data_IF_127599727459
#
_entry.id   IF_127599727459
#
_cell.length_a   1.000
_cell.length_b   1.000
_cell.length_c   1.000
_cell.angle_alpha   90.00
_cell.angle_beta   90.00
_cell.angle_gamma   90.00
#
_symmetry.space_group_name_H-M   'P 1'
#
loop_
_entity.id
_entity.type
_entity.pdbx_description
1 polymer ?
#
# COMPACT_ATOMS: atom_id res chain seq x y z
N UNK A 1 5.17 1.88 12.12
CA UNK A 1 3.41 2.20 11.07
C UNK A 1 4.00 2.56 9.64
N UNK A 2 5.18 3.32 9.25
CA UNK A 2 5.73 3.39 7.68
C UNK A 2 6.04 1.87 7.23
N UNK A 3 6.60 1.20 7.59
CA UNK A 3 7.40 -0.30 7.42
C UNK A 3 5.72 -1.20 7.17
N UNK A 4 4.81 -0.92 7.44
CA UNK A 4 3.44 -1.68 7.52
C UNK A 4 2.83 -0.99 6.74
N UNK A 5 3.07 0.12 6.10
CA UNK A 5 1.83 0.76 5.41
C UNK A 5 2.06 0.40 3.75
N UNK A 6 2.99 -0.16 3.19
CA UNK A 6 2.90 -1.05 1.53
C UNK A 6 2.78 -2.32 1.67
N UNK A 7 2.91 -2.96 2.84
CA UNK A 7 2.37 -4.50 3.30
C UNK A 7 0.44 -4.35 3.09
N UNK A 8 -0.27 -3.42 4.24
CA UNK A 8 -1.54 -2.58 4.63
C UNK A 8 -1.88 -2.27 3.16
N UNK A 9 -1.33 -2.12 2.30
CA UNK A 9 -1.69 -1.41 0.92
C UNK A 9 -1.92 -2.56 0.11
N UNK A 10 -0.94 -3.21 -0.01
CA UNK A 10 -0.75 -4.61 -1.30
C UNK A 10 -1.71 -5.24 -0.58
N UNK A 11 -1.87 -5.94 0.80
CA UNK A 11 -3.04 -6.71 1.31
C UNK A 11 -4.07 -6.11 0.70
N UNK A 12 -4.86 -4.94 0.88
CA UNK A 12 -5.83 -4.09 1.01
C UNK A 12 -6.53 -4.88 -0.84
N UNK A 13 -5.49 -4.68 -1.15
CA UNK A 13 -5.29 -5.08 -2.96
C UNK A 13 -5.71 -6.14 -3.45
N UNK A 14 -4.50 -6.95 -2.95
CA UNK A 14 -5.31 -8.97 -2.71
C UNK A 14 -6.73 -8.96 -2.36
N UNK A 15 -7.05 -8.07 -1.08
CA UNK A 15 -8.79 -8.52 -0.74
C UNK A 15 -9.68 -8.02 -1.69
N UNK A 16 -9.54 -6.96 -2.67
CA UNK A 16 -10.55 -7.10 -3.90
C UNK A 16 -10.21 -7.97 -5.08
N UNK A 17 -9.05 -8.25 -5.22
CA UNK A 17 -8.98 -9.79 -6.29
C UNK A 17 -9.58 -10.78 -5.23
N UNK A 18 -8.97 -11.53 -4.37
CA UNK A 18 -9.89 -12.66 -3.92
C UNK A 18 -10.98 -12.64 -3.51
N UNK A 19 -11.85 -11.48 -3.31
CA UNK A 19 -13.33 -11.59 -2.87
C UNK A 19 -13.99 -11.46 -4.37
N UNK A 20 -13.50 -11.38 -5.64
CA UNK A 20 -13.82 -11.19 -6.80
C UNK A 20 -13.64 -12.71 -7.12
N UNK A 21 -13.11 -13.45 -6.35
CA UNK A 21 -12.59 -14.78 -7.45
C UNK A 21 -11.48 -14.91 -7.94
N UNK A 22 -10.86 -13.54 -8.41
CA UNK A 22 -9.19 -13.78 -9.15
C UNK A 22 -8.20 -14.03 -8.20
N UNK A 23 -7.38 -14.51 -7.95
CA UNK A 23 -6.16 -14.34 -7.18
C UNK A 23 -5.38 -13.58 -7.88
N UNK A 24 -4.74 -12.64 -6.84
CA UNK A 24 -3.91 -11.50 -7.51
C UNK A 24 -2.20 -12.15 -7.03
N UNK A 25 -1.92 -13.00 -7.00
CA UNK A 25 -0.33 -13.04 -6.87
C UNK A 25 0.90 -11.95 -7.27
N UNK A 26 0.79 -11.44 -8.79
CA UNK A 26 1.10 -10.24 -9.24
C UNK A 26 0.96 -8.66 -8.21
N UNK A 27 0.89 -8.85 -6.98
CA UNK A 27 0.89 -7.59 -6.33
C UNK A 27 2.41 -7.24 -6.10
N UNK A 28 3.41 -8.08 -5.78
CA UNK A 28 4.91 -7.49 -5.86
C UNK A 28 5.59 -6.73 -7.07
N UNK A 29 5.23 -7.53 -8.53
CA UNK A 29 5.58 -6.63 -9.72
C UNK A 29 4.11 -5.39 -9.67
N UNK A 30 2.98 -5.20 -9.92
CA UNK A 30 2.16 -4.43 -9.73
C UNK A 30 2.76 -3.24 -8.93
N UNK A 31 3.08 -3.40 -7.34
CA UNK A 31 3.96 -2.61 -6.25
C UNK A 31 5.05 -1.86 -7.21
N UNK A 32 6.37 -2.74 -8.11
CA UNK A 32 7.51 -2.10 -8.33
C UNK A 32 6.95 -1.30 -9.53
N UNK A 33 5.91 -1.48 -10.64
CA UNK A 33 5.75 -0.67 -11.64
C UNK A 33 4.64 0.43 -10.54
N UNK A 34 4.29 0.69 -9.58
CA UNK A 34 3.87 1.84 -8.68
C UNK A 34 5.05 2.75 -8.18
N UNK A 35 6.01 2.00 -7.49
CA UNK A 35 7.28 2.13 -7.09
C UNK A 35 7.79 3.81 -8.11
N UNK A 36 7.99 2.98 -9.54
CA UNK A 36 8.55 3.41 -11.00
C UNK A 36 7.84 4.47 -11.45
N UNK A 37 7.02 4.18 -11.93
CA UNK A 37 5.95 5.46 -11.80
C UNK A 37 5.73 6.72 -11.07
N UNK A 38 5.17 5.82 -9.95
CA UNK A 38 5.35 6.99 -8.76
C UNK A 38 6.71 8.01 -8.47
N UNK A 39 7.83 7.76 -9.20
CA UNK A 39 8.90 8.50 -8.86
C UNK A 39 9.31 9.09 -10.12
N UNK A 40 8.95 8.74 -11.29
CA UNK A 40 8.71 9.14 -12.51
C UNK A 40 8.08 10.52 -12.55
N UNK A 41 6.40 10.40 -11.90
CA UNK A 41 5.90 11.19 -12.02
C UNK A 41 6.14 12.24 -11.19
N UNK A 42 6.43 11.80 -9.81
CA UNK A 42 6.69 12.81 -9.07
C UNK A 42 8.29 13.77 -9.25
N UNK A 43 9.15 12.85 -9.98
CA UNK A 43 9.98 13.80 -10.78
C UNK A 43 9.64 14.97 -11.96
N UNK A 44 8.73 14.62 -12.68
CA UNK A 44 8.47 15.31 -13.80
C UNK A 44 7.39 16.40 -13.66
N UNK A 45 6.14 16.01 -12.87
CA UNK A 45 5.04 16.72 -12.43
C UNK A 45 4.74 17.38 -10.81
N UNK A 46 5.43 16.71 -10.52
CA UNK A 46 5.57 16.74 -8.63
C UNK A 46 4.83 16.07 -8.26
N UNK A 47 5.23 15.86 -6.39
CA UNK A 47 4.45 14.35 -5.77
C UNK A 47 2.91 13.88 -5.75
N UNK A 48 2.12 15.03 -5.86
CA UNK A 48 0.98 14.90 -5.99
C UNK A 48 0.31 13.87 -7.19
N UNK A 49 0.79 14.61 -8.13
CA UNK A 49 0.68 14.12 -9.70
C UNK A 49 1.38 12.23 -9.76
N UNK A 50 2.36 12.24 -9.06
CA UNK A 50 3.25 11.26 -8.95
C UNK A 50 2.91 10.02 -8.36
N UNK A 51 2.08 11.11 -7.45
CA UNK A 51 0.91 9.32 -6.32
C UNK A 51 -0.49 9.04 -7.17
N UNK A 52 -0.43 9.58 -7.86
CA UNK A 52 -1.83 9.20 -9.04
C UNK A 52 -1.27 8.60 -9.87
N UNK A 53 0.09 9.05 -10.71
CA UNK A 53 0.35 8.59 -11.71
C UNK A 53 0.90 6.38 -11.32
N UNK A 54 1.32 6.77 -10.27
CA UNK A 54 2.07 5.62 -9.29
C UNK A 54 1.06 4.49 -9.18
N UNK A 55 -0.03 5.00 -8.75
CA UNK A 55 -1.48 4.40 -8.77
C UNK A 55 -2.11 3.77 -10.29
N UNK A 56 -1.68 4.53 -11.36
CA UNK A 56 -2.23 4.40 -12.17
C UNK A 56 -1.11 2.92 -12.64
N UNK A 57 -0.04 3.28 -12.67
CA UNK A 57 1.06 2.59 -12.87
C UNK A 57 0.52 0.87 -12.24
N UNK A 58 0.49 0.66 -11.35
CA UNK A 58 0.12 -0.52 -10.36
C UNK A 58 -1.21 -1.17 -11.15
N UNK A 59 -2.36 0.28 -10.78
CA UNK A 59 -3.61 -0.63 -11.79
C UNK A 59 -3.31 -0.94 -13.23
N UNK A 60 -2.49 -0.63 -13.94
CA UNK A 60 -1.94 -1.28 -15.46
C UNK A 60 -1.39 -2.55 -15.24
N UNK A 61 -0.26 -2.93 -14.27
CA UNK A 61 -0.19 -4.23 -13.99
C UNK A 61 -1.68 -5.33 -13.83
N UNK A 62 -2.34 -4.29 -12.96
CA UNK A 62 -4.06 -4.97 -12.47
C UNK A 62 -4.61 -5.02 -13.79
N UNK A 63 -4.70 -4.22 -14.66
CA UNK A 63 -5.69 -4.73 -15.72
C UNK A 63 -5.00 -5.63 -17.06
N UNK A 64 -3.40 -5.49 -16.99
CA UNK A 64 -2.63 -6.68 -17.55
C UNK A 64 -3.00 -8.13 -16.93
N UNK A 65 -3.09 -8.49 -15.82
CA UNK A 65 -3.37 -9.39 -14.85
C UNK A 65 -4.81 -9.85 -15.26
N UNK A 66 -5.75 -8.82 -15.65
CA UNK A 66 -7.35 -9.17 -15.62
C UNK A 66 -7.57 -9.84 -16.72
N UNK A 67 -7.12 -9.05 -17.87
CA UNK A 67 -6.91 -9.18 -19.22
C UNK A 67 -6.39 -11.09 -19.33
N UNK A 68 -5.59 -11.08 -18.58
CA UNK A 68 -4.75 -12.83 -19.26
C UNK A 68 -5.88 -14.04 -18.38
N UNK A 69 -6.09 -12.97 -16.96
CA UNK A 69 -6.88 -14.22 -16.40
C UNK A 69 -8.33 -14.42 -16.33
N UNK A 70 -8.73 -13.18 -16.57
CA UNK A 70 -10.69 -12.95 -16.97
C UNK A 70 -11.05 -13.05 -18.23
N UNK A 71 -10.49 -12.30 -19.47
CA UNK A 71 -10.59 -12.55 -20.53
C UNK A 71 -10.47 -13.71 -21.44
N UNK A 72 -8.53 -13.93 -21.52
CA UNK A 72 -8.14 -15.40 -21.83
C UNK A 72 -7.95 -16.23 -21.07
N UNK A 73 -8.32 -16.51 -20.20
CA UNK A 73 -8.05 -17.70 -18.70
C UNK A 73 -7.83 -18.20 -18.51
N UNK A 74 -6.35 -17.48 -18.35
CA UNK A 74 -4.62 -17.86 -18.50
C UNK A 74 -4.89 -18.04 -16.08
N UNK A 75 -3.93 -19.30 -16.40
CA UNK A 75 -4.00 -19.82 -14.99
C UNK A 75 -3.68 -18.21 -14.09
N UNK A 76 -4.07 -17.61 -12.96
CA UNK A 76 -3.77 -17.14 -12.42
C UNK A 76 -2.39 -16.57 -11.31
N UNK A 77 -1.84 -17.87 -11.06
CA UNK A 77 -0.79 -18.02 -10.64
C UNK A 77 0.56 -17.74 -11.58
N UNK A 78 0.20 -18.20 -12.88
CA UNK A 78 1.12 -18.05 -13.44
C UNK A 78 1.00 -16.53 -14.46
N UNK A 79 0.05 -15.91 -14.73
CA UNK A 79 -0.05 -14.36 -15.04
C UNK A 79 0.65 -13.69 -13.44
N UNK A 80 0.05 -14.18 -12.64
CA UNK A 80 0.91 -13.49 -11.46
C UNK A 80 2.30 -13.40 -11.64
N UNK A 81 2.99 -14.30 -11.18
CA UNK A 81 4.26 -14.60 -11.34
C UNK A 81 5.00 -13.58 -12.90
N UNK A 82 4.41 -13.90 -13.90
CA UNK A 82 4.83 -13.35 -15.08
C UNK A 82 4.80 -11.93 -15.19
N UNK A 83 4.07 -11.34 -14.19
CA UNK A 83 4.20 -9.60 -13.70
C UNK A 83 4.76 -10.16 -12.70
N UNK A 84 5.42 -10.31 -11.87
CA UNK A 84 6.25 -10.46 -10.86
C UNK A 84 7.58 -10.26 -11.54
N UNK A 85 8.08 -11.12 -12.58
CA UNK A 85 8.96 -11.05 -13.72
C UNK A 85 9.41 -10.05 -14.62
N UNK A 86 8.65 -9.65 -15.22
CA UNK A 86 8.49 -8.58 -16.05
C UNK A 86 8.50 -7.30 -15.38
N UNK A 87 7.67 -6.80 -14.15
CA UNK A 87 7.71 -5.83 -13.64
C UNK A 87 9.52 -5.17 -13.22
N UNK A 88 10.32 -6.14 -12.84
CA UNK A 88 11.29 -5.14 -12.36
C UNK A 88 12.37 -5.53 -13.86
N UNK A 89 11.99 -6.12 -14.52
CA UNK A 89 12.90 -6.31 -15.71
C UNK A 89 12.43 -4.79 -16.74
N UNK A 90 11.24 -4.27 -17.02
CA UNK A 90 10.65 -3.59 -17.58
C UNK A 90 11.28 -2.22 -16.89
N UNK A 91 11.11 -1.85 -15.47
CA UNK A 91 11.56 -0.63 -14.51
C UNK A 91 12.71 -0.92 -14.43
N UNK A 92 14.10 -1.54 -14.76
CA UNK A 92 15.30 -1.68 -15.05
C UNK A 92 15.52 -0.93 -16.10
N UNK A 93 15.04 -1.43 -16.89
CA UNK A 93 15.29 -0.79 -18.16
C UNK A 93 14.69 0.80 -18.71
N UNK A 94 13.61 0.91 -18.05
CA UNK A 94 12.97 2.47 -18.26
C UNK A 94 13.81 3.41 -17.46
N UNK A 95 14.23 2.71 -15.79
CA UNK A 95 15.24 2.94 -15.30
C UNK A 95 16.68 3.52 -16.12
N UNK A 96 16.73 3.06 -17.04
CA UNK A 96 18.20 3.35 -17.40
C UNK A 96 18.06 4.19 -18.67
N UNK A 97 16.73 4.48 -19.64
CA UNK A 97 16.41 5.28 -20.41
C UNK A 97 16.60 6.40 -20.09
N UNK A 98 15.54 6.59 -18.99
CA UNK A 98 14.87 8.07 -18.02
C UNK A 98 15.75 8.37 -17.75
N UNK A 99 16.79 7.81 -16.78
CA UNK A 99 17.87 8.35 -15.63
C UNK A 99 19.20 7.95 -16.06
N UNK A 100 19.35 7.13 -16.76
CA UNK A 100 21.05 6.49 -17.06
C UNK A 100 21.47 5.91 -15.85
N UNK A 101 20.52 5.07 -15.24
CA UNK A 101 20.66 4.36 -14.14
C UNK A 101 19.82 3.29 -13.91
N UNK A 102 20.40 1.70 -14.41
CA UNK A 102 18.81 1.19 -14.36
C UNK A 102 18.71 0.94 -13.15
N UNK A 103 19.01 1.11 -11.99
CA UNK A 103 19.04 0.63 -10.07
C UNK A 103 18.17 1.50 -9.63
N UNK A 104 18.36 3.25 -9.81
CA UNK A 104 17.79 4.44 -8.67
C UNK A 104 17.41 5.37 -9.53
N UNK A 105 16.43 6.31 -9.01
CA UNK A 105 16.17 7.62 -10.22
C UNK A 105 16.57 8.82 -8.78
N UNK A 106 16.99 9.73 -9.76
CA UNK A 106 17.02 10.94 -8.51
C UNK A 106 16.27 10.96 -7.56
N UNK A 107 16.67 11.61 -5.95
CA UNK A 107 15.42 11.89 -5.09
C UNK A 107 14.35 12.57 -5.39
N UNK A 108 13.59 12.08 -4.68
CA UNK A 108 11.84 12.89 -4.74
C UNK A 108 11.35 13.91 -3.93
N UNK A 109 10.93 14.43 -4.20
CA UNK A 109 10.56 15.40 -3.12
C UNK A 109 9.09 14.84 -2.62
N UNK A 110 8.81 15.32 -1.38
CA UNK A 110 8.03 14.11 -0.68
C UNK A 110 6.26 14.81 -0.37
N UNK A 111 5.09 14.55 -0.22
CA UNK A 111 4.17 15.03 -0.44
C UNK A 111 3.37 15.83 1.11
N UNK A 112 4.39 15.78 1.86
CA UNK A 112 4.74 16.71 3.37
C UNK A 112 4.19 15.90 4.41
N UNK A 113 4.50 16.46 5.60
CA UNK A 113 4.09 15.62 6.63
C UNK A 113 3.12 16.33 7.34
N UNK A 114 2.17 15.70 7.84
CA UNK A 114 1.11 16.22 8.84
C UNK A 114 1.00 16.42 9.89
N UNK A 115 1.12 17.10 10.90
CA UNK A 115 0.52 16.95 12.22
C UNK A 115 -0.78 17.18 12.79
N UNK A 116 -1.42 15.84 13.34
CA UNK A 116 -2.80 16.19 13.15
C UNK A 116 -3.75 16.97 14.38
N UNK A 117 -4.18 17.79 13.42
CA UNK A 117 -4.84 18.44 14.66
C UNK A 117 -5.70 18.00 15.54
N UNK A 118 -5.93 18.71 16.71
CA UNK A 118 -6.21 18.40 17.60
C UNK A 118 -5.77 17.47 19.10
N UNK A 119 -4.94 16.28 18.02
CA UNK A 119 -3.97 14.75 18.20
C UNK A 119 -2.94 15.19 18.45
N UNK A 120 -2.26 16.21 17.86
CA UNK A 120 -0.89 15.80 17.98
C UNK A 120 -0.16 17.17 17.85
N UNK A 121 -0.97 17.97 17.78
CA UNK A 121 -0.80 20.14 17.92
C UNK A 121 -0.75 20.62 16.46
N UNK A 122 -1.28 19.35 15.41
CA UNK A 122 -1.38 20.52 14.10
C UNK A 122 -1.92 21.62 14.03
N UNK A 123 -1.31 22.23 12.81
CA UNK A 123 -1.98 23.95 12.44
C UNK A 123 -3.29 23.35 11.39
N UNK A 124 -4.74 24.12 11.76
CA UNK A 124 -5.63 23.97 10.64
C UNK A 124 -5.54 25.82 9.99
N UNK A 125 -5.42 26.20 9.02
CA UNK A 125 -5.87 27.61 8.35
C UNK A 125 -4.29 28.76 8.83
N UNK A 126 -3.74 27.73 9.68
CA UNK A 126 -2.64 29.22 10.44
C UNK A 126 -3.04 28.64 12.02
N UNK A 127 -3.87 28.66 12.45
CA UNK A 127 -4.51 28.21 13.55
C UNK A 127 -3.30 26.78 14.57
N UNK A 128 -2.68 27.17 15.55
CA UNK A 128 -2.13 26.05 16.15
C UNK A 128 -3.22 25.86 17.09
N UNK A 129 -3.39 24.13 17.07
CA UNK A 129 -4.43 23.10 17.70
C UNK A 129 -3.47 23.15 19.10
N UNK A 130 -4.31 22.83 19.68
CA UNK A 130 -3.84 22.23 21.11
C UNK A 130 -3.38 20.39 20.64
N UNK A 131 -2.07 20.20 21.84
CA UNK A 131 -1.80 18.71 21.55
C UNK A 131 -2.70 17.75 22.86
N UNK A 132 -3.58 17.73 22.73
CA UNK A 132 -4.13 16.94 23.53
C UNK A 132 -3.86 15.67 24.01
N UNK A 133 -2.93 14.57 22.76
CA UNK A 133 -2.13 13.44 23.46
C UNK A 133 -1.16 13.78 24.57
N UNK A 134 -0.51 14.85 24.49
CA UNK A 134 0.74 15.52 24.82
C UNK A 134 0.14 15.71 26.40
N UNK A 135 -1.09 16.32 26.79
CA UNK A 135 -1.70 16.29 27.76
C UNK A 135 -2.19 15.33 28.84
N UNK A 136 -2.72 14.73 27.75
CA UNK A 136 -3.08 13.05 28.53
C UNK A 136 -1.47 12.42 28.85
N UNK A 137 -0.66 12.73 28.09
CA UNK A 137 0.80 11.61 28.28
C UNK A 137 1.64 12.23 29.20
N UNK A 138 1.23 13.43 29.69
CA UNK A 138 2.12 14.42 30.87
C UNK A 138 0.90 14.01 32.29
N UNK A 139 -0.19 13.14 32.54
CA UNK A 139 -1.00 12.77 33.49
C UNK A 139 0.08 11.93 33.95
N UNK A 140 0.47 11.02 33.76
CA UNK A 140 1.89 9.84 34.43
C UNK A 140 1.04 8.93 34.57
N UNK A 141 -0.02 8.68 34.48
CA UNK A 141 -1.18 7.53 34.85
C UNK A 141 -0.57 6.52 33.91
N UNK A 142 -0.17 5.46 34.94
CA UNK A 142 0.67 4.07 34.20
C UNK A 142 0.23 3.77 32.87
N UNK A 143 -0.80 3.41 32.70
CA UNK A 143 -1.48 2.64 31.17
C UNK A 143 -1.68 3.83 29.97
N UNK A 144 -2.02 4.59 30.39
CA UNK A 144 -3.21 5.91 30.00
C UNK A 144 -1.63 6.75 28.97
N UNK A 145 -0.73 6.76 30.29
CA UNK A 145 0.47 7.87 29.32
C UNK A 145 0.78 6.82 27.94
N UNK A 146 1.27 5.62 28.24
CA UNK A 146 1.81 4.64 27.51
C UNK A 146 0.91 4.68 26.36
N UNK A 147 0.08 4.79 26.16
CA UNK A 147 -1.54 4.96 25.15
C UNK A 147 -1.37 5.89 24.55
N UNK A 148 -1.59 7.43 25.23
CA UNK A 148 -0.95 8.14 24.79
C UNK A 148 -0.02 8.85 24.08
N UNK A 149 0.96 8.24 24.55
CA UNK A 149 2.47 8.63 24.02
C UNK A 149 2.41 8.03 22.70
N UNK A 150 2.27 6.60 22.58
CA UNK A 150 2.17 5.73 21.35
C UNK A 150 1.08 6.29 20.03
N UNK A 151 -0.27 6.64 21.04
CA UNK A 151 -1.00 7.42 19.64
C UNK A 151 -0.38 8.91 19.10
N UNK A 152 0.53 9.60 19.78
CA UNK A 152 0.87 10.70 19.25
C UNK A 152 2.12 10.82 18.36
N UNK A 153 2.82 9.10 18.90
CA UNK A 153 3.82 8.79 17.84
C UNK A 153 3.38 8.60 16.30
N UNK A 154 2.38 7.51 16.56
CA UNK A 154 1.47 7.60 15.47
C UNK A 154 1.08 8.82 14.15
N UNK A 155 0.50 9.92 15.50
CA UNK A 155 0.37 11.03 14.44
C UNK A 155 0.83 12.56 14.20
N UNK A 156 2.22 12.24 15.07
CA UNK A 156 2.80 13.59 15.12
C UNK A 156 4.03 13.13 13.66
N UNK A 157 4.04 14.05 12.93
CA UNK A 157 5.11 13.71 11.81
C UNK A 157 4.53 12.82 11.45
N UNK A 158 3.22 12.67 10.80
CA UNK A 158 2.61 11.82 9.77
C UNK A 158 2.65 12.23 8.40
N UNK A 159 3.02 11.09 7.49
CA UNK A 159 3.08 11.33 6.31
C UNK A 159 1.93 11.37 5.63
N UNK A 160 1.50 12.25 5.10
CA UNK A 160 -0.10 12.60 4.56
C UNK A 160 -0.41 11.22 4.06
N UNK A 161 0.55 10.48 3.22
CA UNK A 161 0.87 9.38 2.61
C UNK A 161 -0.04 7.79 3.49
N UNK A 162 0.81 8.22 5.18
CA UNK A 162 0.48 6.92 5.33
C UNK A 162 -1.03 7.63 6.49
N UNK A 163 -1.44 8.95 6.33
CA UNK A 163 -2.98 8.95 6.78
C UNK A 163 -3.99 8.65 5.51
N UNK A 164 -3.51 8.84 4.61
CA UNK A 164 -4.49 8.16 3.26
C UNK A 164 -5.03 6.16 3.50
N UNK A 165 -3.34 5.75 3.84
CA UNK A 165 -3.34 4.32 3.91
C UNK A 165 -4.22 4.53 4.87
N UNK A 166 -4.01 4.52 6.17
CA UNK A 166 -4.70 4.02 7.14
C UNK A 166 -6.24 4.61 6.96
N UNK A 167 -6.31 5.49 6.23
CA UNK A 167 -8.16 5.65 5.85
C UNK A 167 -8.75 5.00 4.88
N UNK A 168 -7.91 4.62 4.02
CA UNK A 168 -8.30 3.09 3.00
C UNK A 168 -9.04 2.03 3.74
N UNK A 169 -8.29 1.66 4.90
CA UNK A 169 -8.81 0.25 5.90
C UNK A 169 -10.57 0.49 6.11
N UNK A 170 -11.11 1.62 6.77
CA UNK A 170 -12.44 1.85 6.68
C UNK A 170 -13.42 2.00 5.54
N UNK A 171 -12.48 2.73 4.49
CA UNK A 171 -13.24 2.97 2.98
C UNK A 171 -13.59 1.75 2.85
N UNK A 172 -12.09 0.89 2.59
CA UNK A 172 -12.17 -0.37 1.81
C UNK A 172 -13.31 -1.26 2.06
N UNK A 173 -13.15 -1.41 3.88
CA UNK A 173 -14.81 -1.95 4.78
C UNK A 173 -15.58 -1.80 4.33
N UNK A 174 -16.23 -0.40 4.33
CA UNK A 174 -17.45 0.20 3.94
C UNK A 174 -17.99 -0.51 1.93
N UNK A 175 -16.77 -0.09 1.53
CA UNK A 175 -17.08 0.09 -0.21
C UNK A 175 -17.49 -1.59 -0.34
N UNK A 176 -16.87 -3.04 0.44
CA UNK A 176 -17.03 -4.38 0.57
C UNK A 176 -18.24 -4.88 1.07
N UNK A 177 -18.50 -4.00 2.46
CA UNK A 177 -19.16 -4.35 3.61
C UNK A 177 -20.67 -4.03 3.09
N UNK A 178 -20.89 -2.32 2.70
CA UNK A 178 -21.93 -1.55 3.04
C UNK A 178 -22.64 -1.04 1.79
N UNK A 179 -22.17 -1.48 0.56
CA UNK A 179 -22.43 -0.82 -0.59
C UNK A 179 -22.59 -1.87 -1.99
N UNK A 180 -23.55 -1.34 -2.80
CA UNK A 180 -23.90 -2.52 -4.45
C UNK A 180 -22.85 -2.70 -4.97
N UNK A 181 -21.63 -2.20 -5.05
CA UNK A 181 -20.38 -2.24 -5.39
C UNK A 181 -19.82 -4.04 -5.30
N UNK A 182 -19.51 -3.81 -3.81
CA UNK A 182 -19.18 -4.72 -3.02
C UNK A 182 -20.00 -6.04 -2.59
N UNK A 183 -21.26 -5.39 -3.03
CA UNK A 183 -22.13 -6.79 -3.09
C UNK A 183 -21.97 -7.80 -4.29
N UNK A 184 -22.11 -6.67 -5.19
CA UNK A 184 -21.88 -7.65 -6.80
C UNK A 184 -20.30 -8.18 -6.96
N UNK A 185 -19.32 -7.34 -6.36
CA UNK A 185 -17.83 -7.98 -6.36
C UNK A 185 -17.76 -9.45 -5.81
N UNK A 186 -18.63 -9.33 -4.29
CA UNK A 186 -18.43 -10.67 -3.27
C UNK A 186 -19.03 -11.79 -4.19
N UNK A 187 -20.53 -11.09 -4.82
CA UNK A 187 -21.36 -12.53 -5.94
C UNK A 187 -20.84 -13.15 -6.93
N UNK A 188 -20.00 -12.26 -7.76
CA UNK A 188 -18.98 -12.53 -8.56
C UNK A 188 -17.91 -13.08 -8.59
N UNK A 189 -17.38 -13.40 -7.13
CA UNK A 189 -16.29 -14.62 -6.38
C UNK A 189 -16.87 -15.59 -6.00
N UNK A 190 -18.30 -15.80 -4.87
CA UNK A 190 -18.85 -16.69 -4.04
C UNK A 190 -19.77 -17.63 -5.72
N UNK A 191 -20.89 -16.59 -6.00
CA UNK A 191 -21.55 -17.56 -7.25
C UNK A 191 -21.63 -16.94 -8.12
N UNK A 192 -20.64 -17.08 -9.41
CA UNK A 192 -21.00 -15.90 -10.78
C UNK A 192 -22.19 -16.38 -11.28
N UNK A 193 -22.42 -17.57 -11.36
CA UNK A 193 -23.42 -18.20 -12.00
C UNK A 193 -24.92 -17.10 -11.49
N UNK A 194 -25.52 -17.33 -10.35
CA UNK A 194 -26.24 -17.02 -9.64
C UNK A 194 -26.46 -15.32 -9.98
N UNK A 195 -25.04 -14.51 -9.99
CA UNK A 195 -25.00 -13.32 -10.55
C UNK A 195 -25.66 -12.93 -11.62
N UNK A 196 -25.25 -13.79 -12.71
CA UNK A 196 -25.13 -14.00 -13.92
C UNK A 196 -26.48 -13.62 -14.40
N UNK A 197 -27.38 -14.65 -13.52
CA UNK A 197 -28.94 -14.63 -13.56
C UNK A 197 -29.57 -13.38 -13.17
N UNK A 198 -29.14 -12.85 -12.56
CA UNK A 198 -30.14 -11.75 -11.87
C UNK A 198 -29.18 -10.42 -12.57
N UNK A 199 -28.90 -10.14 -13.93
CA UNK A 199 -28.37 -9.47 -14.50
C UNK A 199 -26.80 -8.54 -14.28
N UNK A 200 -26.29 -9.52 -13.41
CA UNK A 200 -24.95 -8.74 -12.99
C UNK A 200 -23.71 -9.18 -13.75
N UNK A 201 -23.37 -8.02 -14.51
CA UNK A 201 -22.20 -8.15 -15.48
C UNK A 201 -20.73 -8.89 -14.74
N UNK A 202 -20.67 -10.38 -14.39
CA UNK A 202 -19.30 -10.43 -13.20
C UNK A 202 -17.81 -10.21 -14.05
N UNK A 203 -17.81 -10.19 -15.60
CA UNK A 203 -16.33 -9.87 -16.13
C UNK A 203 -15.83 -8.20 -15.44
N UNK A 204 -17.06 -7.30 -15.79
CA UNK A 204 -16.54 -5.87 -15.17
C UNK A 204 -16.23 -5.94 -13.54
N UNK A 205 -16.92 -6.82 -13.08
CA UNK A 205 -16.66 -6.65 -11.43
C UNK A 205 -15.42 -6.97 -11.67
N UNK A 206 -14.97 -8.43 -12.05
CA UNK A 206 -13.59 -9.05 -11.94
C UNK A 206 -12.54 -8.28 -12.38
N UNK A 207 -12.80 -7.28 -13.57
CA UNK A 207 -11.92 -6.48 -14.24
C UNK A 207 -11.61 -5.40 -12.96
N UNK A 208 -12.66 -4.57 -12.39
CA UNK A 208 -12.60 -3.57 -11.15
C UNK A 208 -11.77 -3.93 -10.16
N UNK A 209 -12.28 -4.97 -9.85
CA UNK A 209 -11.40 -5.87 -8.61
C UNK A 209 -9.99 -6.15 -9.18
N UNK A 210 -9.25 -6.29 -9.59
CA UNK A 210 -8.11 -6.76 -9.97
C UNK A 210 -7.52 -5.40 -10.55
N UNK A 211 -8.49 -4.22 -11.05
CA UNK A 211 -7.33 -3.00 -11.59
C UNK A 211 -7.01 -2.64 -10.00
N UNK A 212 -8.47 -2.34 -9.86
CA UNK A 212 -8.52 -1.98 -7.85
C UNK A 212 -7.42 -2.58 -6.96
N UNK A 213 -7.09 -3.63 -7.16
CA UNK A 213 -6.08 -4.73 -6.08
C UNK A 213 -4.58 -4.06 -6.87
N UNK A 214 -4.29 -3.80 -8.14
CA UNK A 214 -3.08 -3.28 -8.98
C UNK A 214 -2.67 -1.94 -8.51
N UNK A 215 -3.48 -1.03 -8.49
CA UNK A 215 -4.00 0.07 -7.79
C UNK A 215 -3.33 0.55 -6.58
N UNK A 216 -4.16 -0.17 -5.37
CA UNK A 216 -3.80 -0.26 -4.27
C UNK A 216 -2.33 -0.60 -4.04
N UNK A 217 -1.65 -1.95 -4.23
CA UNK A 217 -0.66 -2.27 -4.51
C UNK A 217 0.24 -1.23 -5.49
N UNK A 218 -0.04 -0.60 -6.27
CA UNK A 218 0.95 0.64 -6.64
C UNK A 218 0.61 1.85 -5.55
N UNK A 219 -0.06 2.06 -4.48
CA UNK A 219 -0.01 3.15 -3.81
C UNK A 219 0.90 2.29 -3.10
N UNK A 220 1.05 1.31 -2.62
CA UNK A 220 2.21 0.83 -2.11
C UNK A 220 3.26 1.15 -2.07
N UNK A 221 3.68 0.79 -3.26
CA UNK A 221 5.23 1.02 -3.90
C UNK A 221 5.62 2.42 -4.09
N UNK A 222 4.51 3.62 -4.38
CA UNK A 222 4.59 5.02 -4.25
C UNK A 222 5.01 5.32 -2.49
N UNK A 223 3.91 4.84 -1.43
CA UNK A 223 4.76 4.78 -0.25
C UNK A 223 6.34 4.27 0.11
N UNK A 224 7.06 3.02 -0.89
CA UNK A 224 7.96 2.91 -0.84
C UNK A 224 9.15 3.84 -1.14
N UNK A 225 9.08 4.47 -2.45
CA UNK A 225 9.78 5.27 -2.88
C UNK A 225 9.89 6.68 -2.24
N UNK A 226 8.17 7.41 -1.80
CA UNK A 226 8.74 8.55 -1.12
C UNK A 226 9.55 8.95 0.29
N UNK A 227 9.58 9.83 0.55
CA UNK A 227 11.35 10.48 1.52
C UNK A 227 10.69 9.61 3.23
N UNK A 228 9.75 8.93 3.22
CA UNK A 228 9.69 8.54 4.68
C UNK A 228 10.25 7.32 4.61
N UNK A 229 10.42 6.83 3.08
CA UNK A 229 11.02 5.53 3.04
C UNK A 229 12.73 5.29 2.82
N UNK A 230 12.33 5.99 0.98
CA UNK A 230 13.73 5.61 0.67
C UNK A 230 14.04 6.91 -0.19
N UNK A 231 12.64 7.72 -0.49
CA UNK A 231 13.69 9.14 -1.23
C UNK A 231 13.74 8.98 -2.71
N UNK A 232 13.58 8.05 -3.40
CA UNK A 232 13.76 7.58 -5.01
C UNK A 232 13.05 6.17 -5.19
N UNK A 233 12.96 6.13 -6.15
CA UNK A 233 13.15 4.83 -6.64
C UNK A 233 14.28 3.70 -6.78
N UNK A 234 14.15 2.78 -5.99
CA UNK A 234 15.78 1.62 -6.01
C UNK A 234 14.79 0.07 -6.48
N UNK A 235 15.99 -0.22 -7.00
CA UNK A 235 15.30 -1.92 -7.53
C UNK A 235 15.53 -2.25 -6.58
N UNK A 236 14.67 -3.23 -6.29
CA UNK A 236 14.37 -4.68 -5.54
C UNK A 236 14.03 -4.16 -4.11
N UNK A 237 14.01 -2.83 -3.88
CA UNK A 237 13.53 -2.55 -2.51
C UNK A 237 12.28 -2.45 -2.64
N UNK A 238 11.26 -3.09 -3.23
CA UNK A 238 9.86 -3.93 -2.56
C UNK A 238 10.13 -4.96 -1.92
N UNK A 239 10.99 -5.62 -1.78
CA UNK A 239 11.51 -6.56 -0.89
C UNK A 239 10.80 -7.65 -0.49
N UNK A 240 9.41 -8.00 -1.59
CA UNK A 240 8.76 -9.15 -0.83
C UNK A 240 7.39 -8.56 -0.52
N UNK A 241 7.52 -7.23 0.35
CA UNK A 241 6.31 -6.89 0.82
C UNK A 241 4.89 -7.01 -0.36
N UNK A 242 4.74 -7.15 -1.28
CA UNK A 242 3.45 -7.71 -2.10
C UNK A 242 3.27 -9.04 -1.65
N UNK A 243 4.33 -9.89 -1.47
CA UNK A 243 3.96 -11.41 -0.95
C UNK A 243 3.58 -11.26 0.60
N UNK A 244 4.13 -10.57 1.10
CA UNK A 244 3.86 -10.49 2.74
C UNK A 244 2.30 -9.63 2.94
N UNK A 245 1.72 -8.70 2.03
CA UNK A 245 0.79 -8.45 1.76
C UNK A 245 -0.44 -9.24 1.48
N UNK A 246 0.07 -10.47 0.56
CA UNK A 246 -0.94 -11.53 0.18
C UNK A 246 -1.11 -12.44 1.52
N UNK A 247 0.34 -12.60 1.86
CA UNK A 247 0.34 -13.64 3.44
C UNK A 247 -1.01 -12.90 4.30
N UNK A 248 -0.99 -11.46 4.42
CA UNK A 248 -1.76 -10.53 5.75
C UNK A 248 -3.25 -10.46 5.22
N UNK A 249 -3.59 -10.83 3.92
CA UNK A 249 -4.87 -11.03 3.78
C UNK A 249 -5.42 -12.68 4.38
N UNK A 250 -4.46 -13.71 3.98
CA UNK A 250 -4.85 -14.98 4.24
C UNK A 250 -5.20 -14.96 5.81
N UNK A 251 -4.12 -14.34 6.98
CA UNK A 251 -4.05 -13.98 8.00
C UNK A 251 -5.54 -13.23 8.49
N UNK A 252 -5.24 -12.37 8.12
CA UNK A 252 -6.69 -11.12 8.40
C UNK A 252 -8.06 -11.87 8.20
N UNK A 253 -7.82 -13.56 7.54
CA UNK A 253 -9.42 -13.57 7.46
C UNK A 253 -10.20 -12.93 6.49
N UNK A 254 -9.10 -12.48 5.76
CA UNK A 254 -10.05 -11.45 4.23
C UNK A 254 -10.83 -10.57 4.84
N UNK A 255 -10.44 -9.82 5.54
CA UNK A 255 -10.77 -8.84 6.85
C UNK A 255 -10.00 -7.41 6.69
N UNK A 256 -10.41 -6.45 6.11
CA UNK A 256 -9.67 -4.98 6.31
C UNK A 256 -8.95 -4.56 7.85
N UNK A 257 -9.26 -5.14 8.85
CA UNK A 257 -9.47 -4.31 10.11
C UNK A 257 -7.92 -5.57 10.19
N UNK A 258 -8.10 -7.44 10.05
CA UNK A 258 -7.13 -8.31 10.17
C UNK A 258 -5.99 -8.15 9.53
N UNK A 259 -5.89 -8.18 7.77
CA UNK A 259 -5.10 -7.46 7.14
C UNK A 259 -4.31 -6.21 8.14
N UNK A 260 -4.58 -4.96 8.52
CA UNK A 260 -4.10 -3.66 9.03
C UNK A 260 -3.25 -4.61 10.33
N UNK A 261 -3.56 -5.58 11.15
CA UNK A 261 -3.19 -6.00 12.13
C UNK A 261 -1.53 -6.95 11.94
N UNK A 262 -1.95 -7.78 10.49
CA UNK A 262 -1.03 -8.58 9.73
C UNK A 262 0.54 -7.34 9.51
N UNK A 263 -0.34 -6.39 9.35
CA UNK A 263 0.82 -5.25 8.62
C UNK A 263 1.37 -4.80 9.47
N UNK A 264 0.69 -4.38 10.37
CA UNK A 264 1.20 -3.29 11.81
C UNK A 264 2.35 -4.69 12.50
N UNK A 265 1.70 -5.92 12.38
CA UNK A 265 2.60 -7.25 13.07
C UNK A 265 4.13 -7.24 12.24
N UNK A 266 4.04 -6.85 10.89
CA UNK A 266 5.02 -7.25 9.94
C UNK A 266 5.88 -5.91 10.31
N UNK A 267 5.59 -4.84 10.19
CA UNK A 267 5.85 -3.53 10.31
C UNK A 267 6.88 -3.03 11.58
N UNK A 268 6.16 -3.84 12.78
CA UNK A 268 6.88 -4.04 14.08
C UNK A 268 7.99 -4.59 13.85
N UNK A 269 7.92 -6.03 13.40
CA UNK A 269 9.26 -7.00 13.75
C UNK A 269 10.37 -6.19 12.49
N UNK A 270 10.02 -6.35 11.61
CA UNK A 270 11.24 -5.39 10.62
C UNK A 270 11.46 -4.38 11.53
N UNK A 271 10.74 -3.16 12.18
CA UNK A 271 11.23 -1.75 12.81
C UNK A 271 12.67 -2.96 13.60
N UNK A 272 12.15 -3.26 14.62
CA UNK A 272 13.00 -4.49 15.65
C UNK A 272 14.08 -4.71 15.36
N UNK A 273 14.18 -5.67 13.79
CA UNK A 273 15.74 -5.95 13.32
C UNK A 273 16.60 -4.74 12.76
N UNK A 274 15.72 -3.74 12.42
CA UNK A 274 16.44 -2.70 12.10
C UNK A 274 17.25 -1.89 13.21
N UNK A 275 16.53 -1.90 14.63
CA UNK A 275 17.52 -1.57 16.15
C UNK A 275 18.60 -2.26 15.88
N UNK A 276 18.19 -3.70 16.08
CA UNK A 276 19.50 -4.38 16.32
C UNK A 276 21.07 -4.26 15.52
N UNK A 277 20.39 -4.06 13.93
CA UNK A 277 21.68 -3.83 13.00
C UNK A 277 22.41 -2.00 13.70
N UNK A 278 21.82 -1.06 14.14
CA UNK A 278 21.98 -0.10 14.05
C UNK A 278 23.26 -0.32 15.81
N UNK A 279 22.61 -1.06 16.52
CA UNK A 279 23.45 -1.50 18.14
C UNK A 279 24.89 -2.20 17.54
N UNK A 280 24.41 -3.20 16.62
CA UNK A 280 25.54 -4.08 16.40
C UNK A 280 26.73 -3.36 15.73
N UNK A 281 26.28 -2.15 14.68
CA UNK A 281 26.93 -1.57 14.23
C UNK A 281 27.80 -0.52 15.05
N UNK A 282 27.51 0.08 16.17
CA UNK A 282 27.83 0.92 17.08
C UNK A 282 29.06 0.04 17.89
N UNK A 283 28.49 -1.20 18.10
CA UNK A 283 29.73 -2.06 19.36
C UNK A 283 30.59 -2.55 18.57
N UNK A 284 30.38 -2.84 17.07
CA UNK A 284 31.74 -2.89 15.96
C UNK A 284 32.90 -2.26 15.93
N UNK A 285 32.32 -0.61 16.21
CA UNK A 285 33.64 0.60 16.22
C UNK A 285 33.85 0.91 17.60
N UNK A 286 33.81 0.50 18.70
CA UNK A 286 34.05 0.67 19.73
C UNK A 286 35.46 -0.35 19.69
#
# INVERSE_FOLDING_TARGET
>A
LRWALPVLLAGLGGLFADRSGVVNIGLEGMMILGMWFGAWGALEFGPWIGMFIGIGGGGLGGLLHALATVTFGVDQIISGVAINILAPAGTRYLSQEVWGSPTQSPRIQGIGDWDVPFLAGGSIFGWESPDILLTVANWEWWFISDVADFGRGLMRGTSLLALIAVALVPFCAWLLWRTRFGLRLRIAGEQPQAGESQGVNIYAYKYAAVIISGALAGLGGVVISSPELSGQFLEGNSGGRGFIGLAAVIFGNWRPLGILLGALLYGYVFGLDLKDLDGSASHALL
#
